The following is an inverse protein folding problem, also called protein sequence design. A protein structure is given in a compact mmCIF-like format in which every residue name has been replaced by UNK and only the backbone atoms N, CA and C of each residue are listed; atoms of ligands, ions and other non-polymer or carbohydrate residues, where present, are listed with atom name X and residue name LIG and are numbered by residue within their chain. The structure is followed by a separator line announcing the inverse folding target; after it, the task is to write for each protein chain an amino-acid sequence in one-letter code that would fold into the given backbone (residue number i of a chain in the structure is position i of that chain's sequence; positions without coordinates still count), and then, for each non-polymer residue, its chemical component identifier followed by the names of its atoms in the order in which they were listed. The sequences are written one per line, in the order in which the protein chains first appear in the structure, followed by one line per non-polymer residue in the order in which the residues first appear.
data_IF_008172872126
#
_entry.id   IF_008172872126
#
_cell.length_a   1.000
_cell.length_b   1.000
_cell.length_c   1.000
_cell.angle_alpha   90.00
_cell.angle_beta   90.00
_cell.angle_gamma   90.00
#
_symmetry.space_group_name_H-M   'P 1'
#
loop_
_entity.id
_entity.type
_entity.pdbx_description
1 polymer ?
#
# COMPACT_ATOMS: atom_id res chain seq x y z
N UNK A 1 -37.81 -35.46 -12.44
CA UNK A 1 -38.44 -36.11 -11.67
C UNK A 1 -39.64 -35.28 -11.82
N UNK A 2 -40.87 -35.96 -11.89
CA UNK A 2 -42.23 -35.01 -12.46
C UNK A 2 -42.69 -34.20 -11.24
N UNK A 3 -42.04 -32.70 -11.90
CA UNK A 3 -42.49 -31.74 -11.06
C UNK A 3 -43.89 -31.26 -11.26
N UNK A 4 -44.55 -32.03 -12.50
CA UNK A 4 -45.95 -31.68 -12.90
C UNK A 4 -46.79 -32.76 -12.03
N UNK A 5 -46.13 -33.89 -11.22
CA UNK A 5 -47.25 -34.53 -10.60
C UNK A 5 -47.71 -34.09 -9.65
N UNK A 6 -47.65 -32.96 -8.95
CA UNK A 6 -48.99 -32.38 -7.87
C UNK A 6 -49.34 -31.41 -8.84
N UNK A 7 -48.62 -31.15 -9.66
CA UNK A 7 -49.59 -30.09 -10.45
C UNK A 7 -51.22 -30.79 -10.84
N UNK A 8 -50.88 -32.32 -11.62
CA UNK A 8 -51.93 -32.63 -12.27
C UNK A 8 -52.52 -33.34 -11.11
N UNK A 9 -52.03 -33.69 -9.98
CA UNK A 9 -53.08 -34.16 -8.67
C UNK A 9 -54.12 -32.71 -8.40
N UNK A 10 -53.37 -31.83 -8.49
CA UNK A 10 -54.22 -30.30 -8.10
C UNK A 10 -55.60 -30.66 -9.02
N UNK A 11 -55.27 -30.45 -10.32
CA UNK A 11 -55.78 -30.26 -11.79
C UNK A 11 -56.71 -31.36 -10.89
N UNK A 12 -57.00 -33.21 -11.05
CA UNK A 12 -57.77 -33.84 -11.12
C UNK A 12 -58.72 -33.35 -9.98
N UNK A 13 -58.03 -32.69 -8.50
CA UNK A 13 -59.32 -32.77 -7.43
C UNK A 13 -60.07 -31.82 -7.88
N UNK A 14 -59.90 -30.94 -8.77
CA UNK A 14 -60.83 -29.47 -9.04
C UNK A 14 -61.83 -30.30 -9.62
N UNK A 15 -61.51 -31.65 -10.86
CA UNK A 15 -62.87 -31.87 -11.94
C UNK A 15 -63.85 -32.83 -10.60
N UNK A 16 -63.36 -32.99 -9.81
CA UNK A 16 -64.15 -34.26 -8.67
C UNK A 16 -65.56 -33.06 -8.74
N UNK A 17 -65.63 -32.40 -7.92
CA UNK A 17 -67.25 -31.33 -7.92
C UNK A 17 -67.86 -31.19 -8.84
N UNK A 18 -67.35 -31.16 -9.88
CA UNK A 18 -67.86 -30.74 -11.41
C UNK A 18 -68.43 -32.31 -11.51
N UNK A 19 -67.84 -33.42 -11.62
CA UNK A 19 -68.30 -34.92 -11.62
C UNK A 19 -69.73 -35.16 -10.92
N UNK A 20 -69.56 -34.63 -9.69
CA UNK A 20 -70.54 -34.90 -8.62
C UNK A 20 -72.10 -34.07 -8.51
N UNK A 21 -71.67 -32.68 -9.03
CA UNK A 21 -72.79 -31.91 -9.52
C UNK A 21 -73.59 -32.53 -10.58
N UNK A 22 -72.71 -33.26 -11.81
CA UNK A 22 -73.34 -33.79 -12.72
C UNK A 22 -74.24 -34.89 -12.72
N UNK A 23 -73.65 -35.78 -11.84
CA UNK A 23 -73.89 -37.11 -11.32
C UNK A 23 -75.45 -36.51 -10.80
N UNK A 24 -75.61 -36.30 -10.28
CA UNK A 24 -76.27 -35.59 -9.38
C UNK A 24 -77.74 -34.64 -10.51
N UNK A 25 -77.57 -34.44 -11.54
CA UNK A 25 -77.70 -33.83 -12.47
C UNK A 25 -79.04 -34.70 -13.28
N UNK A 26 -78.24 -36.10 -13.42
CA UNK A 26 -78.32 -37.18 -14.71
C UNK A 26 -79.34 -37.81 -13.32
N UNK A 27 -78.95 -37.86 -12.28
CA UNK A 27 -79.74 -38.58 -10.85
C UNK A 27 -81.22 -37.85 -11.01
N UNK A 28 -81.63 -36.43 -10.85
CA UNK A 28 -82.97 -35.65 -11.33
C UNK A 28 -83.90 -36.12 -12.42
N UNK A 29 -82.86 -36.19 -13.75
CA UNK A 29 -83.36 -36.64 -15.01
C UNK A 29 -83.67 -37.92 -15.25
N UNK A 30 -82.99 -38.45 -14.55
CA UNK A 30 -84.15 -40.25 -14.39
C UNK A 30 -85.11 -40.57 -13.72
N UNK A 31 -85.16 -39.57 -12.50
CA UNK A 31 -86.53 -39.50 -11.24
C UNK A 31 -87.33 -38.77 -12.37
N UNK A 32 -87.13 -38.23 -13.32
CA UNK A 32 -88.58 -37.19 -13.77
C UNK A 32 -89.16 -38.41 -15.41
N UNK A 33 -87.74 -38.86 -15.95
CA UNK A 33 -88.57 -39.87 -16.81
C UNK A 33 -89.07 -41.20 -16.41
N UNK A 34 -89.03 -41.15 -14.57
CA UNK A 34 -89.64 -42.56 -14.60
C UNK A 34 -91.05 -42.58 -13.94
N UNK A 35 -91.91 -43.20 -14.61
CA UNK A 35 -93.35 -42.80 -14.42
C UNK A 35 -93.60 -43.89 -13.34
N UNK A 36 -93.33 -44.45 -12.00
CA UNK A 36 -93.02 -44.22 -11.01
C UNK A 36 -92.81 -43.63 -9.58
N UNK A 37 -91.95 -42.21 -10.14
CA UNK A 37 -91.54 -41.62 -8.92
C UNK A 37 -92.36 -40.69 -8.20
N UNK A 38 -92.00 -40.43 -7.40
CA UNK A 38 -93.28 -39.56 -6.01
C UNK A 38 -92.84 -38.14 -6.92
N UNK A 39 -93.67 -36.74 -6.73
CA UNK A 39 -93.42 -35.67 -6.57
C UNK A 39 -91.94 -35.18 -5.63
N UNK A 40 -91.90 -35.99 -4.48
CA UNK A 40 -92.25 -35.87 -3.32
C UNK A 40 -89.81 -36.06 -3.72
N UNK A 41 -90.03 -37.25 -4.06
CA UNK A 41 -88.80 -37.88 -4.58
C UNK A 41 -87.86 -36.66 -5.43
N UNK A 42 -88.40 -36.89 -6.91
CA UNK A 42 -88.23 -35.46 -7.68
C UNK A 42 -87.61 -33.98 -6.91
N UNK A 43 -88.41 -33.86 -5.60
CA UNK A 43 -87.89 -32.32 -5.08
C UNK A 43 -86.97 -32.30 -3.98
N UNK A 44 -86.49 -33.44 -3.31
CA UNK A 44 -86.03 -33.71 -2.64
C UNK A 44 -84.37 -33.60 -4.04
N UNK A 45 -84.43 -34.68 -4.93
CA UNK A 45 -83.56 -35.13 -5.91
C UNK A 45 -83.20 -33.19 -6.45
N UNK A 46 -84.19 -32.44 -6.78
CA UNK A 46 -84.22 -31.08 -6.89
C UNK A 46 -83.46 -30.09 -6.19
N UNK A 47 -83.80 -29.90 -4.74
CA UNK A 47 -82.89 -29.23 -3.47
C UNK A 47 -81.49 -29.65 -3.69
N UNK A 48 -81.52 -31.07 -3.46
CA UNK A 48 -79.59 -31.91 -3.37
C UNK A 48 -79.07 -31.63 -4.43
N UNK A 49 -79.42 -31.46 -6.21
CA UNK A 49 -78.80 -30.72 -6.69
C UNK A 49 -78.57 -29.39 -6.94
N UNK A 50 -79.57 -28.55 -6.32
CA UNK A 50 -79.44 -26.64 -6.08
C UNK A 50 -77.93 -26.90 -4.80
N UNK A 51 -78.12 -27.45 -4.04
CA UNK A 51 -77.03 -27.68 -2.65
C UNK A 51 -75.88 -27.68 -3.62
N UNK A 52 -75.54 -28.82 -4.72
CA UNK A 52 -73.92 -29.37 -5.14
C UNK A 52 -73.76 -28.16 -5.95
N UNK A 53 -74.59 -27.53 -6.75
CA UNK A 53 -74.48 -26.30 -7.60
C UNK A 53 -73.64 -25.07 -6.55
N UNK A 54 -74.36 -24.56 -5.97
CA UNK A 54 -73.82 -23.60 -4.78
C UNK A 54 -72.57 -24.20 -4.19
N UNK A 55 -72.43 -25.25 -3.86
CA UNK A 55 -71.30 -25.77 -3.70
C UNK A 55 -70.22 -25.79 -4.57
N UNK A 56 -70.43 -26.48 -5.87
CA UNK A 56 -69.44 -25.74 -6.98
C UNK A 56 -69.36 -24.21 -7.14
N UNK A 57 -70.29 -23.26 -6.91
CA UNK A 57 -69.95 -22.04 -7.12
C UNK A 57 -69.10 -21.59 -6.21
N UNK A 58 -69.21 -21.99 -4.84
CA UNK A 58 -68.29 -21.39 -4.03
C UNK A 58 -66.71 -22.25 -4.45
N UNK A 59 -66.42 -23.28 -4.87
CA UNK A 59 -65.25 -23.58 -4.81
C UNK A 59 -64.57 -23.18 -6.15
N UNK A 60 -65.64 -22.43 -6.99
CA UNK A 60 -65.23 -21.81 -8.27
C UNK A 60 -64.47 -20.57 -7.68
N UNK A 61 -65.14 -19.18 -6.58
CA UNK A 61 -64.92 -18.26 -6.55
C UNK A 61 -64.08 -18.82 -5.46
N UNK A 62 -63.09 -19.52 -4.46
CA UNK A 62 -62.32 -19.53 -4.12
C UNK A 62 -61.49 -20.06 -4.44
N UNK A 63 -61.28 -20.58 -5.74
CA UNK A 63 -60.53 -21.07 -6.76
C UNK A 63 -59.41 -19.81 -7.30
N UNK A 64 -61.02 -18.68 -7.85
CA UNK A 64 -60.50 -17.51 -8.34
C UNK A 64 -59.62 -16.69 -7.39
N UNK A 65 -60.14 -16.43 -6.31
CA UNK A 65 -59.34 -15.74 -5.08
C UNK A 65 -58.39 -16.27 -4.98
N UNK A 66 -57.98 -17.58 -4.80
CA UNK A 66 -56.56 -18.09 -4.67
C UNK A 66 -55.39 -17.68 -5.55
N UNK A 67 -55.83 -18.11 -7.14
CA UNK A 67 -55.26 -17.72 -8.12
C UNK A 67 -55.00 -16.04 -8.23
N UNK A 68 -55.89 -15.00 -7.39
CA UNK A 68 -55.25 -13.51 -7.75
C UNK A 68 -54.54 -13.31 -6.54
N UNK A 69 -54.53 -14.19 -5.38
CA UNK A 69 -53.44 -14.50 -4.16
C UNK A 69 -52.32 -14.59 -4.73
N UNK A 70 -52.13 -15.76 -5.33
CA UNK A 70 -50.90 -16.23 -5.91
C UNK A 70 -50.38 -15.20 -6.73
N UNK A 71 -50.98 -14.62 -7.99
CA UNK A 71 -50.42 -13.78 -9.17
C UNK A 71 -49.64 -12.85 -8.07
N UNK A 72 -50.22 -12.16 -6.81
CA UNK A 72 -49.80 -11.16 -6.18
C UNK A 72 -48.81 -11.33 -5.32
N UNK A 73 -48.72 -12.65 -4.91
CA UNK A 73 -47.53 -13.38 -4.21
C UNK A 73 -46.45 -13.41 -5.06
N UNK A 74 -46.29 -14.01 -6.38
CA UNK A 74 -45.67 -14.04 -6.97
C UNK A 74 -45.08 -12.82 -7.51
N UNK A 75 -45.59 -11.79 -7.67
CA UNK A 75 -45.77 -10.09 -8.16
C UNK A 75 -44.50 -9.97 -6.60
N UNK A 76 -44.79 -9.57 -5.98
CA UNK A 76 -44.24 -9.66 -4.42
C UNK A 76 -42.84 -10.34 -4.40
N UNK A 77 -42.70 -11.92 -4.54
CA UNK A 77 -41.47 -12.27 -4.71
C UNK A 77 -40.68 -12.09 -5.64
N UNK A 78 -41.37 -11.64 -6.74
CA UNK A 78 -40.21 -11.22 -8.32
C UNK A 78 -39.58 -9.74 -7.23
N UNK A 79 -40.41 -9.10 -7.16
CA UNK A 79 -39.73 -7.95 -6.53
C UNK A 79 -38.96 -7.83 -5.43
N UNK A 80 -38.82 -8.68 -4.01
CA UNK A 80 -38.15 -9.19 -3.30
C UNK A 80 -36.63 -9.55 -4.05
N UNK A 81 -36.69 -10.48 -4.77
CA UNK A 81 -35.73 -11.15 -5.64
C UNK A 81 -35.10 -10.18 -6.22
N UNK A 82 -35.43 -9.13 -6.87
CA UNK A 82 -35.14 -8.03 -7.35
C UNK A 82 -34.26 -6.82 -6.50
N UNK A 83 -34.95 -6.63 -5.82
CA UNK A 83 -34.10 -5.94 -4.97
C UNK A 83 -33.27 -6.67 -3.66
N UNK A 84 -33.07 -7.79 -3.26
CA UNK A 84 -32.35 -8.11 -3.13
C UNK A 84 -30.88 -8.34 -4.16
N UNK A 85 -31.19 -8.56 -5.37
CA UNK A 85 -29.90 -8.66 -6.41
C UNK A 85 -29.45 -7.14 -6.80
N UNK A 86 -30.33 -6.44 -6.15
CA UNK A 86 -29.69 -5.07 -6.09
C UNK A 86 -28.50 -4.80 -4.59
N UNK A 87 -29.17 -5.03 -3.82
CA UNK A 87 -28.62 -5.00 -3.18
C UNK A 87 -27.12 -6.00 -2.53
N UNK A 88 -27.12 -6.89 -3.40
CA UNK A 88 -26.00 -8.00 -3.28
C UNK A 88 -25.03 -6.77 -4.09
N UNK A 89 -25.53 -6.12 -5.31
CA UNK A 89 -25.25 -5.33 -6.07
C UNK A 89 -23.93 -4.23 -5.65
N UNK A 90 -24.74 -3.55 -4.79
CA UNK A 90 -24.34 -2.34 -3.72
C UNK A 90 -23.10 -3.12 -3.21
N UNK A 91 -23.42 -4.32 -1.95
CA UNK A 91 -22.24 -4.42 -1.63
C UNK A 91 -20.83 -4.74 -1.91
N UNK A 92 -20.99 -5.30 -3.01
CA UNK A 92 -20.25 -5.95 -4.09
C UNK A 92 -19.61 -4.86 -4.73
N UNK A 93 -19.72 -3.40 -5.14
CA UNK A 93 -19.48 -2.24 -5.40
C UNK A 93 -18.90 -1.66 -3.78
N UNK A 94 -19.02 -1.77 -2.93
CA UNK A 94 -18.76 -0.98 -1.56
C UNK A 94 -17.39 -2.10 -1.21
N UNK A 95 -17.21 -2.81 -1.15
CA UNK A 95 -16.44 -3.99 -1.19
C UNK A 95 -15.24 -3.71 -1.85
N UNK A 96 -15.96 -3.10 -3.35
CA UNK A 96 -13.95 -2.67 -4.36
C UNK A 96 -13.99 -1.83 -3.90
N UNK A 97 -14.49 -0.59 -3.82
CA UNK A 97 -14.27 0.82 -3.52
C UNK A 97 -13.61 0.94 -1.56
N UNK A 98 -14.00 -0.22 -0.53
CA UNK A 98 -13.47 -0.63 0.54
C UNK A 98 -11.64 -1.28 0.24
N UNK A 99 -11.54 -1.90 -0.52
CA UNK A 99 -10.27 -2.74 -1.26
C UNK A 99 -9.16 -1.30 -1.72
N UNK A 100 -9.97 -0.49 -2.46
CA UNK A 100 -9.36 0.28 -3.05
C UNK A 100 -9.01 1.43 -1.99
N UNK A 101 -9.56 2.03 -0.82
CA UNK A 101 -9.43 3.12 0.06
C UNK A 101 -8.01 2.17 1.11
N UNK A 102 -8.54 0.67 1.48
CA UNK A 102 -7.49 -0.19 1.90
C UNK A 102 -6.07 -0.32 1.73
N UNK A 103 -6.16 0.10 0.47
CA UNK A 103 -4.76 0.17 -0.61
C UNK A 103 -3.78 1.31 -0.30
N UNK A 104 -4.88 2.42 -0.94
CA UNK A 104 -4.10 3.76 -0.16
C UNK A 104 -4.25 3.57 1.55
N UNK A 105 -4.58 3.52 2.03
CA UNK A 105 -4.35 4.14 3.50
C UNK A 105 -3.21 2.60 4.04
N UNK A 106 -2.74 1.62 2.92
CA UNK A 106 -1.33 0.93 3.25
C UNK A 106 -0.39 1.93 2.68
N UNK A 107 -0.45 2.48 1.58
CA UNK A 107 0.57 3.49 1.21
C UNK A 107 0.73 4.50 2.11
N UNK A 108 0.08 4.51 2.66
CA UNK A 108 -0.29 6.22 3.37
C UNK A 108 0.65 6.06 5.05
N UNK A 109 0.25 4.33 4.90
CA UNK A 109 1.31 4.46 6.57
C UNK A 109 2.35 3.94 6.02
N UNK A 110 2.86 3.28 5.01
CA UNK A 110 4.16 2.99 4.71
C UNK A 110 5.10 4.46 4.33
N UNK A 111 4.52 5.25 3.93
CA UNK A 111 4.99 7.14 3.85
C UNK A 111 5.43 6.99 5.36
N UNK A 112 4.12 7.11 6.48
CA UNK A 112 4.32 7.61 7.42
C UNK A 112 6.07 6.76 8.21
N UNK A 113 5.55 5.26 7.92
CA UNK A 113 6.97 4.96 9.28
C UNK A 113 8.02 5.61 8.00
N UNK A 114 8.54 5.52 7.07
CA UNK A 114 9.76 6.04 6.41
C UNK A 114 9.85 7.33 6.52
N UNK A 115 8.70 8.05 7.17
CA UNK A 115 8.70 9.15 7.17
C UNK A 115 9.67 9.00 8.98
N UNK A 116 8.94 8.31 9.70
CA UNK A 116 9.36 8.34 11.20
C UNK A 116 10.88 7.88 11.25
N UNK A 117 11.19 6.72 10.27
CA UNK A 117 12.34 6.26 10.14
C UNK A 117 13.42 7.11 9.85
N UNK A 118 13.40 8.59 8.83
CA UNK A 118 13.92 9.49 8.34
C UNK A 118 13.91 10.45 9.85
N UNK A 119 13.36 10.64 10.14
CA UNK A 119 13.40 11.93 11.52
C UNK A 119 13.86 11.33 12.49
N UNK A 120 13.72 10.17 12.76
CA UNK A 120 14.97 9.43 14.13
C UNK A 120 16.51 9.96 13.39
N UNK A 121 16.95 9.15 12.12
CA UNK A 121 17.62 9.39 11.69
C UNK A 121 18.11 10.88 11.68
N UNK A 122 17.41 11.96 11.44
CA UNK A 122 18.11 13.44 11.42
C UNK A 122 17.94 13.68 12.91
N UNK A 123 17.56 13.40 13.94
CA UNK A 123 17.85 13.71 15.46
C UNK A 123 18.50 13.02 15.94
N UNK A 124 19.23 11.33 15.33
CA UNK A 124 20.62 11.35 15.68
C UNK A 124 22.00 12.00 15.60
N UNK A 125 21.67 13.08 14.38
CA UNK A 125 22.72 13.88 14.43
C UNK A 125 22.89 15.53 15.22
N UNK A 126 24.13 15.65 15.16
CA UNK A 126 23.93 16.91 16.10
C UNK A 126 23.14 18.05 15.30
N UNK A 127 22.86 19.01 16.58
CA UNK A 127 21.90 20.18 15.78
C UNK A 127 22.94 20.96 15.15
N UNK A 128 22.25 21.64 14.38
CA UNK A 128 22.91 22.78 13.38
C UNK A 128 24.21 23.49 14.51
N UNK A 129 23.59 24.08 15.52
CA UNK A 129 23.89 25.21 16.42
C UNK A 129 25.16 24.40 17.06
N UNK A 130 24.93 23.16 17.47
CA UNK A 130 26.12 22.59 18.03
C UNK A 130 27.03 22.49 16.94
N UNK A 131 27.31 21.72 15.53
CA UNK A 131 27.82 21.58 14.52
C UNK A 131 28.58 23.12 14.38
N UNK A 132 27.40 24.29 14.73
CA UNK A 132 28.22 25.42 14.33
C UNK A 132 29.33 26.08 15.62
N UNK A 133 28.85 25.70 16.90
CA UNK A 133 29.61 25.93 17.81
C UNK A 133 31.27 25.07 17.44
N UNK A 134 31.08 24.10 17.33
CA UNK A 134 32.34 22.95 17.57
C UNK A 134 33.10 23.15 16.38
N UNK A 135 32.92 23.95 15.09
CA UNK A 135 33.40 24.61 14.36
C UNK A 135 34.34 25.90 14.39
N UNK A 136 33.44 26.61 15.46
CA UNK A 136 34.31 27.95 15.57
C UNK A 136 35.22 27.37 16.58
N UNK A 137 34.97 26.83 17.69
CA UNK A 137 36.06 26.30 18.74
C UNK A 137 36.86 25.85 17.88
N UNK A 138 37.46 24.61 16.88
CA UNK A 138 38.12 24.49 15.98
C UNK A 138 39.02 25.71 15.28
N UNK A 139 38.02 26.32 14.44
CA UNK A 139 38.73 27.61 13.84
C UNK A 139 39.66 27.89 14.65
N UNK A 140 39.32 28.85 16.05
CA UNK A 140 40.11 29.41 17.07
C UNK A 140 41.25 28.82 17.62
N UNK A 141 41.26 27.82 17.84
CA UNK A 141 42.39 26.73 18.01
C UNK A 141 43.22 26.31 17.09
N UNK A 142 42.72 26.40 15.54
CA UNK A 142 43.84 26.53 14.46
C UNK A 142 44.27 28.05 14.17
N UNK A 143 43.75 28.83 14.72
CA UNK A 143 44.26 30.06 14.66
C UNK A 143 45.37 30.33 15.78
N UNK A 144 45.04 29.53 16.98
CA UNK A 144 46.13 29.59 17.91
C UNK A 144 47.67 29.28 17.51
N UNK A 145 47.01 28.01 16.94
CA UNK A 145 48.14 26.90 16.97
C UNK A 145 48.71 27.73 15.64
N UNK A 146 48.31 28.31 14.55
CA UNK A 146 48.95 29.22 13.41
C UNK A 146 49.83 29.96 13.99
N UNK A 147 49.44 30.97 14.90
CA UNK A 147 49.91 31.90 15.64
C UNK A 147 51.69 32.12 16.04
N UNK A 148 50.90 30.14 17.25
CA UNK A 148 52.10 29.38 17.61
C UNK A 148 53.28 29.21 16.20
N UNK A 149 53.19 28.56 15.50
CA UNK A 149 54.04 28.45 14.35
C UNK A 149 54.74 29.19 14.05
N UNK A 150 53.82 30.81 13.37
CA UNK A 150 54.53 31.70 13.19
C UNK A 150 55.79 32.82 13.92
N UNK A 151 55.41 32.76 15.06
CA UNK A 151 55.99 32.54 16.30
C UNK A 151 56.90 31.87 16.80
N UNK A 152 57.37 30.73 16.39
CA UNK A 152 58.22 29.71 16.52
C UNK A 152 59.46 29.83 15.02
N UNK A 153 58.39 29.95 14.20
CA UNK A 153 59.00 30.05 12.69
C UNK A 153 59.93 31.66 12.54
N UNK A 154 59.75 32.31 13.57
CA UNK A 154 60.21 33.86 13.84
C UNK A 154 61.64 34.03 14.59
N UNK A 155 61.10 33.02 15.51
CA UNK A 155 62.51 32.46 16.44
C UNK A 155 63.37 31.81 15.67
N UNK A 156 63.05 30.88 15.09
CA UNK A 156 63.92 29.88 13.94
C UNK A 156 64.98 30.94 13.08
N UNK A 157 64.24 32.07 12.41
CA UNK A 157 64.60 32.76 11.33
C UNK A 157 65.92 33.76 11.89
N UNK A 158 64.92 34.54 13.73
CA UNK A 158 66.15 35.05 14.14
C UNK A 158 67.37 34.00 14.85
N UNK A 159 67.27 33.13 15.11
CA UNK A 159 68.70 32.63 15.64
C UNK A 159 69.24 32.10 14.16
N UNK A 160 68.93 31.61 13.55
CA UNK A 160 69.32 31.70 11.85
C UNK A 160 70.03 32.95 11.57
N UNK A 161 69.69 34.56 11.58
CA UNK A 161 71.26 35.32 11.04
C UNK A 161 71.76 35.36 12.36
N UNK A 162 71.23 35.16 13.77
CA UNK A 162 72.33 35.18 14.83
C UNK A 162 73.19 34.22 14.89
N UNK A 163 73.35 32.75 13.96
CA UNK A 163 74.18 31.80 13.99
C UNK A 163 74.72 32.25 12.61
N UNK A 164 74.56 33.16 11.68
CA UNK A 164 75.18 33.67 10.52
C UNK A 164 75.96 35.28 10.86
N UNK A 165 75.26 35.29 11.91
CA UNK A 165 76.58 37.16 12.72
C UNK A 165 77.60 36.17 13.17
N UNK A 166 77.16 35.44 14.48
CA UNK A 166 78.25 34.28 14.88
C UNK A 166 79.68 33.93 13.95
N UNK A 167 78.69 32.98 12.98
CA UNK A 167 79.56 32.50 11.30
C UNK A 167 80.81 33.53 11.14
N UNK A 168 80.00 35.04 10.65
CA UNK A 168 81.13 36.01 10.04
C UNK A 168 81.97 36.63 11.30
N UNK A 169 81.44 36.99 12.62
CA UNK A 169 82.34 37.08 13.44
C UNK A 169 83.70 36.02 13.75
N UNK A 170 83.41 34.85 13.75
CA UNK A 170 84.30 33.91 14.16
C UNK A 170 85.14 33.99 12.34
N UNK A 171 84.57 34.21 11.37
CA UNK A 171 85.62 34.35 10.16
C UNK A 171 86.11 35.60 10.05
N UNK A 172 85.65 36.56 10.63
CA UNK A 172 86.28 38.28 10.50
C UNK A 172 87.50 37.76 12.05
N UNK A 173 87.22 37.23 13.07
CA UNK A 173 88.46 36.91 14.32
C UNK A 173 89.72 35.77 13.10
N UNK A 174 89.27 35.02 12.66
CA UNK A 174 89.88 33.82 12.08
C UNK A 174 91.22 35.09 10.93
N UNK A 175 90.13 36.09 10.31
CA UNK A 175 91.04 36.46 9.40
C UNK A 175 91.69 37.71 10.30
N UNK A 176 91.58 38.22 11.04
CA UNK A 176 91.98 39.09 12.23
C UNK A 176 93.35 38.27 13.13
N UNK A 177 93.06 37.38 13.13
CA UNK A 177 94.22 36.53 13.56
C UNK A 177 95.24 35.83 12.77
N UNK A 178 94.69 35.58 10.92
CA UNK A 178 96.00 35.55 10.10
C UNK A 178 96.23 37.05 9.71
N UNK A 179 95.84 38.24 10.38
CA UNK A 179 96.44 39.83 10.31
C UNK A 179 97.63 39.87 11.49
N UNK A 180 97.05 39.19 12.77
CA UNK A 180 98.20 39.85 13.96
C UNK A 180 99.27 38.48 13.45
N UNK A 181 99.26 37.49 12.92
CA UNK A 181 100.13 36.71 12.29
C UNK A 181 100.61 37.00 11.14
N UNK A 182 101.24 37.73 11.13
CA UNK A 182 102.19 38.50 9.76
C UNK A 182 102.90 36.94 8.68
N UNK A 183 102.02 36.68 8.00
CA UNK A 183 102.30 35.99 6.47
C UNK A 183 102.13 34.63 7.17
N UNK A 184 100.84 34.04 6.19
CA UNK A 184 100.91 33.40 4.81
C UNK A 184 99.87 33.25 4.15
N UNK A 185 99.44 34.54 3.16
CA UNK A 185 98.72 34.31 1.95
C UNK A 185 98.22 32.77 1.80
N UNK A 186 97.10 33.35 0.88
CA UNK A 186 95.76 32.60 -0.14
C UNK A 186 94.77 32.01 -0.11
N UNK A 187 93.72 32.59 0.49
CA UNK A 187 92.43 32.23 -1.66
C UNK A 187 92.54 31.03 -2.00
N UNK A 188 91.46 30.20 -2.45
CA UNK A 188 90.08 30.47 -2.87
C UNK A 188 89.69 29.35 -2.95
N UNK A 189 87.91 29.62 -3.17
CA UNK A 189 87.16 28.46 -3.61
C UNK A 189 86.54 27.33 -3.01
N UNK A 190 85.65 27.38 -2.16
CA UNK A 190 84.04 26.77 -3.01
C UNK A 190 83.04 27.01 -2.43
N UNK A 191 81.83 27.29 -2.59
CA UNK A 191 80.61 27.56 -2.46
C UNK A 191 79.86 26.26 -2.55
N UNK A 192 78.15 26.03 -2.56
CA UNK A 192 78.34 24.99 -1.24
C UNK A 192 76.64 24.01 -1.93
N UNK A 193 76.74 22.60 -1.74
CA UNK A 193 76.24 21.77 -1.90
C UNK A 193 76.02 20.46 -1.00
N UNK A 194 75.57 20.36 -0.30
CA UNK A 194 74.53 19.76 0.42
C UNK A 194 72.83 19.46 0.74
N UNK A 195 72.43 19.67 -0.18
CA UNK A 195 71.64 18.10 -0.74
C UNK A 195 71.20 17.33 0.19
N UNK A 196 70.60 17.12 1.36
CA UNK A 196 69.88 16.58 1.28
C UNK A 196 69.74 15.08 1.70
N UNK A 197 69.85 15.04 3.04
CA UNK A 197 69.18 13.12 3.05
C UNK A 197 68.32 12.89 2.76
N UNK A 198 68.46 11.99 1.57
CA UNK A 198 67.53 11.23 1.33
C UNK A 198 67.45 9.58 2.48
N UNK A 199 66.09 9.56 3.17
CA UNK A 199 65.82 7.86 3.10
C UNK A 199 64.56 8.02 2.26
N UNK A 200 64.86 6.55 1.21
CA UNK A 200 64.29 6.33 0.16
C UNK A 200 63.14 5.44 0.90
N UNK A 201 61.57 5.72 0.57
CA UNK A 201 61.35 4.47 0.14
C UNK A 201 61.03 3.27 0.60
N UNK A 202 59.33 3.18 1.15
CA UNK A 202 58.58 2.18 1.48
C UNK A 202 57.44 2.46 1.19
N UNK A 203 56.62 2.15 -0.28
CA UNK A 203 55.73 2.31 -0.76
C UNK A 203 55.49 1.06 -0.65
N UNK A 204 54.26 0.61 0.34
CA UNK A 204 53.11 -0.08 0.54
C UNK A 204 51.92 0.33 0.29
N UNK A 205 51.28 -0.42 -0.88
CA UNK A 205 50.01 -0.09 -1.46
C UNK A 205 48.71 -0.68 -0.45
N UNK A 206 47.82 0.43 -0.29
CA UNK A 206 46.54 -0.11 0.76
C UNK A 206 45.44 -0.16 -0.54
N UNK A 207 45.53 -1.53 -0.81
CA UNK A 207 44.61 -2.26 -1.55
C UNK A 207 43.27 -1.63 -1.73
N UNK A 208 43.12 -1.25 -2.84
CA UNK A 208 41.78 -0.94 -3.35
C UNK A 208 40.90 -2.19 -3.56
N UNK A 209 39.88 -2.26 -2.03
CA UNK A 209 38.85 -3.43 -1.85
C UNK A 209 37.81 -3.31 -2.60
N UNK A 210 37.34 -4.07 -3.84
CA UNK A 210 36.50 -4.09 -4.65
C UNK A 210 35.72 -4.98 -4.38
N UNK A 211 34.14 -4.36 -3.22
CA UNK A 211 32.97 -5.27 -2.84
C UNK A 211 32.13 -4.49 -3.72
N UNK A 212 32.00 -5.35 -4.92
CA UNK A 212 31.02 -4.65 -6.49
C UNK A 212 30.02 -5.64 -5.47
N UNK A 213 28.78 -5.32 -5.12
CA UNK A 213 27.59 -5.35 -4.56
C UNK A 213 26.96 -5.46 -5.95
N UNK A 214 26.24 -6.64 -6.55
CA UNK A 214 25.37 -6.57 -7.69
C UNK A 214 24.29 -5.67 -6.88
N UNK A 215 23.72 -4.55 -7.76
CA UNK A 215 22.89 -4.34 -8.18
C UNK A 215 22.58 -3.68 -9.10
N UNK A 216 22.16 -4.81 -10.23
CA UNK A 216 20.99 -4.74 -11.53
C UNK A 216 19.93 -3.70 -10.95
N UNK A 217 20.11 -2.54 -11.66
CA UNK A 217 18.71 -2.06 -12.07
C UNK A 217 17.63 -2.22 -12.82
N UNK A 218 16.61 -3.31 -12.73
CA UNK A 218 15.78 -3.33 -13.83
C UNK A 218 15.03 -2.06 -13.37
N UNK A 219 15.69 -0.57 -14.31
CA UNK A 219 14.21 0.08 -15.02
C UNK A 219 13.36 -0.22 -15.79
N UNK A 220 12.12 -0.96 -15.38
CA UNK A 220 11.29 -0.84 -16.38
C UNK A 220 10.70 0.35 -16.10
N UNK A 221 11.00 1.16 -17.32
CA UNK A 221 9.66 2.60 -17.94
C UNK A 221 8.87 1.69 -18.39
N UNK A 222 7.51 0.96 -18.04
CA UNK A 222 6.30 0.93 -18.26
C UNK A 222 5.75 2.68 -18.47
N UNK A 223 5.79 3.00 -19.78
CA UNK A 223 4.65 4.11 -20.37
C UNK A 223 3.35 3.99 -19.58
N UNK A 224 3.56 5.58 -19.33
CA UNK A 224 2.19 6.68 -19.16
C UNK A 224 2.13 6.69 -20.32
N UNK A 225 1.06 5.79 -21.42
CA UNK A 225 0.15 6.17 -22.07
C UNK A 225 -0.98 6.90 -22.01
N UNK A 226 -0.81 8.31 -21.72
CA UNK A 226 -1.91 8.76 -21.97
C UNK A 226 -2.90 8.57 -23.19
N UNK A 227 -3.94 8.03 -22.98
CA UNK A 227 -5.40 8.58 -24.01
C UNK A 227 -6.87 8.14 -22.82
#
# INVERSE_FOLDING_TARGET
MDEDLPLKKKLLTKELPLKKTFKKYIQLVALLENPQSTPEQCQVAHQQLLNELSLYEFQIQKANVQADVNKKELEYYTNVYKTRCDDIENVKNEIVDLKERLAYEKIQRQYKEQYLALYKLINEQPTIHDTEIEIEKVKKELEEVDKMNKKTNDKLDLRMKQFQLLLHTIQELEQNLDIDSGETEQQQQTSPQEQQTQSPTSTDPIKLNNSNSKSNSTINEDKMDLN
#
